data_IF_612455704194
#
_entry.id   IF_612455704194
#
_cell.length_a   1.000
_cell.length_b   1.000
_cell.length_c   1.000
_cell.angle_alpha   90.00
_cell.angle_beta   90.00
_cell.angle_gamma   90.00
#
_symmetry.space_group_name_H-M   'P 1'
#
loop_
_entity.id
_entity.type
_entity.pdbx_description
1 polymer ?
#
# COMPACT_ATOMS: atom_id res chain seq x y z
N UNK A 1 11.40 0.41 -11.92
CA UNK A 1 10.59 0.20 -10.80
C UNK A 1 10.32 1.20 -10.46
N UNK A 2 8.90 1.60 -10.77
CA UNK A 2 9.12 3.40 -10.25
C UNK A 2 7.87 4.01 -9.35
N UNK A 3 6.81 2.75 -8.54
CA UNK A 3 6.01 2.72 -7.60
C UNK A 3 5.85 2.34 -6.55
N UNK A 4 5.07 3.19 -5.75
CA UNK A 4 5.08 2.96 -4.39
C UNK A 4 4.70 1.74 -4.51
N UNK A 5 5.59 0.41 -3.45
CA UNK A 5 5.22 -0.80 -3.31
C UNK A 5 3.98 -0.91 -2.17
N UNK A 6 3.32 -2.20 -2.42
CA UNK A 6 2.50 -2.40 -0.98
C UNK A 6 2.35 -3.79 -1.08
N UNK A 7 3.82 -3.90 0.00
CA UNK A 7 3.65 -5.86 0.27
C UNK A 7 2.95 -6.22 1.41
N UNK A 8 2.45 -7.22 1.52
CA UNK A 8 1.13 -8.04 2.46
C UNK A 8 2.99 -8.74 3.34
N UNK A 9 2.84 -8.78 4.54
CA UNK A 9 3.57 -9.58 6.02
C UNK A 9 2.45 -10.48 6.13
N UNK A 10 3.10 -11.57 6.55
CA UNK A 10 2.58 -13.06 6.99
C UNK A 10 1.67 -12.72 7.98
N UNK A 11 2.08 -11.56 9.39
CA UNK A 11 1.75 -11.49 10.43
C UNK A 11 0.46 -10.10 10.35
N UNK A 12 0.05 -10.53 8.87
CA UNK A 12 -1.11 -9.60 8.95
C UNK A 12 -0.93 -8.13 8.86
N UNK A 13 0.34 -7.68 8.75
CA UNK A 13 0.97 -6.39 8.47
C UNK A 13 1.25 -5.90 7.17
N UNK A 14 1.01 -5.04 6.64
CA UNK A 14 1.25 -4.63 5.63
C UNK A 14 2.54 -3.29 5.18
N UNK A 15 3.68 -3.50 4.13
CA UNK A 15 4.72 -2.86 4.69
C UNK A 15 4.50 -1.87 2.63
N UNK A 16 4.87 -0.54 3.23
CA UNK A 16 5.10 0.48 1.92
C UNK A 16 6.48 0.83 2.05
N UNK A 17 7.11 0.72 0.31
CA UNK A 17 7.99 0.72 0.03
C UNK A 17 8.19 2.23 -1.41
N UNK A 18 8.86 2.89 -1.01
CA UNK A 18 9.14 4.31 -1.98
C UNK A 18 10.64 4.15 -2.56
N UNK A 19 10.71 4.20 -4.23
CA UNK A 19 11.52 4.13 -4.51
C UNK A 19 12.96 4.96 -4.07
N UNK A 20 12.59 5.69 -3.42
CA UNK A 20 13.47 6.96 -2.88
C UNK A 20 13.95 6.64 -1.14
N UNK A 21 13.78 5.14 -1.04
CA UNK A 21 14.24 4.81 0.37
C UNK A 21 13.18 4.51 1.68
N UNK A 22 12.14 5.56 1.61
CA UNK A 22 11.21 6.10 2.34
C UNK A 22 10.58 4.24 3.02
N UNK A 23 10.13 4.00 3.98
CA UNK A 23 9.39 2.51 4.02
C UNK A 23 8.94 2.78 5.49
N UNK A 24 7.59 2.33 5.52
CA UNK A 24 6.52 1.86 6.68
C UNK A 24 5.79 0.94 7.04
N UNK A 25 6.00 0.15 8.22
CA UNK A 25 5.36 -0.79 8.50
C UNK A 25 3.83 -0.81 9.23
N UNK A 26 2.69 -0.96 8.71
CA UNK A 26 1.35 -0.77 9.10
C UNK A 26 1.06 -2.33 9.57
N UNK A 27 0.92 -1.89 11.19
CA UNK A 27 -0.06 -2.95 12.14
C UNK A 27 -1.28 -2.98 12.15
N UNK A 28 -2.32 -3.86 12.32
CA UNK A 28 -3.74 -3.64 12.32
C UNK A 28 -3.97 -2.52 13.19
N UNK A 29 -3.07 -2.80 14.81
CA UNK A 29 -3.61 -1.86 15.76
C UNK A 29 -1.90 -0.99 15.97
N UNK A 30 -1.51 -0.36 14.36
CA UNK A 30 -0.68 0.61 14.84
C UNK A 30 -1.49 1.71 14.78
N UNK A 31 0.33 3.08 14.92
CA UNK A 31 -0.55 4.45 14.91
C UNK A 31 -0.67 4.52 13.65
N UNK A 32 -1.35 5.39 12.99
CA UNK A 32 -1.88 6.24 12.35
C UNK A 32 -0.70 6.57 11.32
N UNK A 33 -0.87 6.56 9.69
CA UNK A 33 0.56 6.69 8.55
C UNK A 33 0.90 8.23 9.08
N UNK A 34 2.06 8.23 9.02
CA UNK A 34 3.19 9.14 9.50
C UNK A 34 3.83 9.61 7.92
N UNK A 35 4.65 8.54 7.06
CA UNK A 35 5.25 8.43 6.11
C UNK A 35 4.72 8.66 4.90
N UNK A 36 3.58 7.78 4.37
CA UNK A 36 2.69 8.23 3.42
C UNK A 36 1.32 8.32 3.85
N UNK A 37 1.05 9.28 2.74
CA UNK A 37 -0.78 9.91 2.33
C UNK A 37 -1.55 8.33 1.64
N UNK A 38 -2.74 8.10 2.04
CA UNK A 38 -3.35 7.58 1.49
C UNK A 38 -5.06 7.65 1.44
N UNK A 39 -5.00 8.49 -0.04
CA UNK A 39 -6.49 8.90 -0.30
C UNK A 39 -6.91 8.53 -1.25
N UNK A 40 -8.61 8.26 -1.07
CA UNK A 40 -9.52 7.40 -1.75
C UNK A 40 -9.92 8.36 -3.04
N UNK A 41 -9.91 7.95 -3.71
CA UNK A 41 -10.25 8.68 -5.67
C UNK A 41 -11.89 7.85 -5.75
N UNK A 42 -12.35 8.41 -6.88
CA UNK A 42 -13.50 8.12 -7.36
C UNK A 42 -13.37 6.52 -8.41
N UNK A 43 -14.12 5.63 -7.99
CA UNK A 43 -14.25 4.68 -8.68
C UNK A 43 -13.20 3.36 -8.09
N UNK A 44 -13.34 3.15 -7.03
CA UNK A 44 -12.50 2.37 -6.54
C UNK A 44 -10.65 2.54 -6.45
N UNK A 45 -10.89 3.59 -6.76
CA UNK A 45 -9.04 3.71 -6.99
C UNK A 45 -8.95 4.80 -5.99
N UNK A 46 -7.40 4.71 -5.78
CA UNK A 46 -6.75 5.37 -4.05
C UNK A 46 -5.65 6.07 -4.82
N UNK A 47 -4.79 7.20 -4.22
CA UNK A 47 -3.69 7.68 -4.50
C UNK A 47 -2.46 7.79 -3.25
N UNK A 48 -1.35 6.98 -3.36
CA UNK A 48 -0.63 6.64 -2.09
C UNK A 48 0.43 8.17 -2.49
N UNK A 49 0.29 8.93 -1.51
CA UNK A 49 1.50 9.93 -1.56
C UNK A 49 2.70 9.76 -0.55
N UNK A 50 4.06 9.38 -1.10
CA UNK A 50 5.54 9.48 -0.14
C UNK A 50 5.43 10.95 0.56
N UNK A 51 4.84 11.14 1.73
CA UNK A 51 5.59 12.51 2.07
C UNK A 51 6.81 13.01 2.27
N UNK A 52 7.90 12.15 2.26
CA UNK A 52 9.72 12.22 2.46
C UNK A 52 9.59 13.31 0.74
N UNK A 53 9.59 12.52 0.11
CA UNK A 53 9.85 12.64 -1.40
C UNK A 53 8.66 13.39 -2.18
N UNK A 54 7.51 13.58 -2.03
CA UNK A 54 6.21 13.66 -2.83
C UNK A 54 6.28 13.03 -3.91
N UNK A 55 6.65 11.48 -4.13
CA UNK A 55 6.21 10.78 -5.07
C UNK A 55 4.77 10.36 -4.86
N UNK A 56 4.14 9.92 -5.97
CA UNK A 56 2.81 9.51 -6.17
C UNK A 56 2.43 8.33 -6.80
N UNK A 57 2.24 7.37 -6.29
CA UNK A 57 1.70 6.20 -7.22
C UNK A 57 0.04 6.03 -7.09
N UNK A 58 -1.07 6.11 -8.34
CA UNK A 58 -2.86 5.74 -8.17
C UNK A 58 -2.57 4.03 -8.47
N UNK A 59 -3.24 3.62 -7.51
CA UNK A 59 -4.02 2.15 -8.11
C UNK A 59 -5.30 2.06 -7.87
N UNK A 60 -6.09 1.50 -8.41
CA UNK A 60 -7.19 1.12 -8.32
C UNK A 60 -7.49 -0.53 -7.97
N UNK A 61 -8.53 -1.10 -6.64
CA UNK A 61 -8.93 -2.49 -5.88
C UNK A 61 -8.52 -3.00 -6.96
N UNK A 62 -8.95 -3.29 -8.30
CA UNK A 62 -9.33 -4.06 -9.23
C UNK A 62 -7.48 -4.70 -9.39
N UNK A 63 -6.66 -4.19 -9.28
CA UNK A 63 -5.22 -4.63 -9.58
C UNK A 63 -4.60 -5.27 -8.03
N UNK A 64 -5.07 -5.17 -7.03
CA UNK A 64 -5.10 -5.92 -5.55
C UNK A 64 -5.64 -7.52 -5.52
N UNK A 65 -6.68 -7.54 -5.89
CA UNK A 65 -6.98 -9.00 -6.01
C UNK A 65 -6.10 -10.30 -6.63
N UNK A 66 -4.94 -9.81 -7.70
CA UNK A 66 -3.94 -10.62 -8.10
C UNK A 66 -3.23 -11.24 -6.91
N UNK A 67 -3.62 -10.25 -5.51
CA UNK A 67 -2.11 -10.62 -4.62
C UNK A 67 -3.36 -11.32 -3.40
N UNK A 68 -4.62 -11.63 -3.80
CA UNK A 68 -5.52 -12.38 -2.33
C UNK A 68 -6.28 -13.14 -3.48
N UNK A 69 -5.50 -14.33 -3.83
CA UNK A 69 -5.92 -15.04 -4.70
C UNK A 69 -5.30 -16.46 -4.55
N UNK A 70 -5.05 -17.23 -3.74
CA UNK A 70 -4.81 -18.06 -2.50
C UNK A 70 -5.51 -18.69 -1.43
N UNK A 71 -6.77 -19.03 -1.52
CA UNK A 71 -7.06 -20.14 -0.87
C UNK A 71 -8.52 -20.30 -1.37
N UNK A 72 -8.84 -21.60 -2.13
CA UNK A 72 -9.63 -22.44 -1.55
C UNK A 72 -9.73 -23.62 -0.49
N UNK A 73 -10.46 -22.88 0.07
CA UNK A 73 -10.68 -24.21 1.75
C UNK A 73 -12.86 -25.02 1.51
N UNK A 74 -12.24 -26.32 0.39
CA UNK A 74 -13.44 -27.38 0.56
C UNK A 74 -11.95 -28.27 0.76
#
# INVERSE_FOLDING_TARGET
MNDIELLPSPLGHWMMMCPCGAAELRSPRGPAWATFELRTLADHRYRITCCECGHVTEQSHHRQAALEGSAPLD
#
